data_IF_010145725596
#
_entry.id   IF_010145725596
#
_cell.length_a   1.000
_cell.length_b   1.000
_cell.length_c   1.000
_cell.angle_alpha   90.00
_cell.angle_beta   90.00
_cell.angle_gamma   90.00
#
_symmetry.space_group_name_H-M   'P 1'
#
loop_
_entity.id
_entity.type
_entity.pdbx_description
1 polymer ?
#
# COMPACT_ATOMS: atom_id res chain seq x y z
N UNK A 1 -8.19 -6.41 50.32
CA UNK A 1 -7.66 -7.21 48.96
C UNK A 1 -7.02 -5.73 48.72
N UNK A 2 -5.71 -6.14 49.05
CA UNK A 2 -4.16 -5.20 49.08
C UNK A 2 -3.61 -5.86 47.81
N UNK A 3 -3.61 -4.72 46.55
CA UNK A 3 -3.24 -5.13 45.25
C UNK A 3 -1.49 -4.29 45.40
N UNK A 4 -0.58 -5.51 45.42
CA UNK A 4 0.81 -5.76 45.77
C UNK A 4 1.20 -5.35 44.25
N UNK A 5 1.83 -3.93 44.09
CA UNK A 5 2.85 -3.26 43.18
C UNK A 5 3.89 -3.23 43.12
N UNK A 6 3.74 -4.36 42.49
CA UNK A 6 5.43 -5.23 42.23
C UNK A 6 6.15 -4.72 41.45
N UNK A 7 7.48 -4.07 41.66
CA UNK A 7 8.07 -2.80 40.73
C UNK A 7 8.68 -3.80 39.51
N UNK A 8 8.71 -3.82 38.48
CA UNK A 8 9.36 -4.30 37.44
C UNK A 8 10.90 -4.14 37.44
N UNK A 9 11.50 -5.39 37.59
CA UNK A 9 12.82 -5.20 37.83
C UNK A 9 13.36 -5.24 36.68
N UNK A 10 14.08 -4.39 36.16
CA UNK A 10 14.91 -4.14 35.40
C UNK A 10 16.41 -5.10 35.06
N UNK A 11 15.97 -6.49 34.96
CA UNK A 11 16.92 -6.90 35.83
C UNK A 11 18.63 -7.29 34.28
N UNK A 12 18.64 -6.03 33.31
CA UNK A 12 19.89 -5.73 32.42
C UNK A 12 19.69 -4.11 32.66
N UNK A 13 20.74 -2.83 33.26
CA UNK A 13 21.11 -1.71 32.83
C UNK A 13 21.40 -1.53 31.68
N UNK A 14 20.36 -0.62 30.89
CA UNK A 14 20.81 -0.41 29.29
C UNK A 14 22.01 0.04 29.65
N UNK A 15 22.41 -1.05 28.39
CA UNK A 15 23.87 -0.77 27.45
C UNK A 15 24.24 0.44 27.28
N UNK A 16 24.77 1.06 27.70
CA UNK A 16 25.45 2.40 27.14
C UNK A 16 25.82 2.45 25.49
N UNK A 17 25.33 3.41 25.10
CA UNK A 17 25.33 3.09 23.47
C UNK A 17 26.50 4.69 23.49
N UNK A 18 26.85 5.05 22.46
CA UNK A 18 27.76 6.38 22.14
C UNK A 18 27.34 6.52 20.68
N UNK A 19 26.78 8.03 20.72
CA UNK A 19 26.29 8.63 19.71
C UNK A 19 27.19 9.58 19.43
N UNK A 20 27.38 9.88 18.02
CA UNK A 20 27.65 10.43 17.55
C UNK A 20 27.59 10.89 16.05
N UNK A 21 28.22 12.09 15.26
CA UNK A 21 27.98 12.57 14.00
C UNK A 21 29.14 12.48 13.53
N UNK A 22 29.21 11.42 11.43
CA UNK A 22 29.88 11.27 11.00
C UNK A 22 30.08 11.23 9.15
N UNK A 23 30.36 11.79 8.61
CA UNK A 23 30.31 11.81 7.35
C UNK A 23 30.46 10.10 6.54
N UNK A 24 29.95 10.02 5.79
CA UNK A 24 29.72 8.85 4.81
C UNK A 24 31.31 9.08 3.87
N UNK A 25 32.15 8.33 3.96
CA UNK A 25 33.10 8.67 2.83
C UNK A 25 33.70 7.84 1.70
N UNK A 26 33.10 6.40 2.44
CA UNK A 26 32.79 5.33 1.13
C UNK A 26 31.95 4.24 1.49
N UNK A 27 31.22 3.83 0.11
CA UNK A 27 30.50 2.67 0.34
C UNK A 27 31.15 1.49 0.26
N UNK A 28 31.03 0.64 0.81
CA UNK A 28 31.86 -0.99 1.04
C UNK A 28 30.79 -1.80 0.90
N UNK A 29 30.99 -2.98 0.25
CA UNK A 29 29.88 -4.43 0.03
C UNK A 29 29.17 -4.81 1.45
N UNK A 30 28.20 -5.76 0.92
CA UNK A 30 27.24 -5.72 2.03
C UNK A 30 26.27 -4.85 2.79
N UNK A 31 26.15 -3.75 2.56
CA UNK A 31 25.46 -2.36 3.27
C UNK A 31 26.46 -2.09 4.47
N UNK A 32 27.77 -1.83 3.87
CA UNK A 32 28.37 -1.31 5.09
C UNK A 32 29.03 -0.24 4.41
N UNK A 33 29.70 0.60 5.41
CA UNK A 33 29.96 2.42 4.94
C UNK A 33 31.09 2.69 5.99
N UNK A 34 32.08 3.05 5.33
CA UNK A 34 33.30 4.28 6.28
C UNK A 34 32.96 5.49 6.41
N UNK A 35 32.86 5.67 7.66
CA UNK A 35 32.52 6.74 8.26
C UNK A 35 34.19 7.57 8.58
N UNK A 36 34.18 8.94 8.18
CA UNK A 36 35.06 9.32 8.19
C UNK A 36 36.58 8.99 8.52
N UNK A 37 36.39 8.65 7.10
CA UNK A 37 37.60 7.48 6.86
C UNK A 37 38.17 6.26 7.57
N UNK A 38 37.43 6.19 9.04
CA UNK A 38 38.44 5.71 10.00
C UNK A 38 37.38 4.59 10.49
N UNK A 39 36.09 4.96 10.48
CA UNK A 39 35.04 3.89 11.46
C UNK A 39 34.39 3.16 10.27
N UNK A 40 34.13 1.87 10.72
CA UNK A 40 32.49 1.32 9.91
C UNK A 40 31.52 0.88 10.54
N UNK A 41 30.79 1.14 9.80
CA UNK A 41 29.53 1.00 10.24
C UNK A 41 28.61 0.62 9.38
N UNK A 42 27.33 -0.25 9.75
CA UNK A 42 26.44 -0.53 8.85
C UNK A 42 24.77 0.10 9.05
N UNK A 43 23.90 -0.04 8.07
CA UNK A 43 22.89 0.38 8.22
C UNK A 43 22.03 -0.34 9.06
N UNK A 44 21.38 0.64 9.91
CA UNK A 44 20.53 -0.20 11.22
C UNK A 44 19.60 -0.51 10.14
N UNK A 45 18.25 -1.43 10.59
CA UNK A 45 17.13 -1.81 10.20
C UNK A 45 15.84 -0.58 10.31
N UNK A 46 16.29 0.45 11.17
CA UNK A 46 15.28 1.84 10.99
C UNK A 46 15.73 2.78 10.28
N UNK A 47 16.68 2.63 9.74
CA UNK A 47 17.72 3.32 8.72
C UNK A 47 16.63 3.36 7.45
N UNK A 48 15.59 3.90 7.41
CA UNK A 48 14.81 3.20 6.27
C UNK A 48 15.69 3.86 4.83
N UNK A 49 16.15 5.53 4.50
CA UNK A 49 16.83 5.92 3.35
C UNK A 49 17.87 5.17 3.35
N UNK A 50 18.16 5.07 2.21
CA UNK A 50 19.69 4.61 1.62
C UNK A 50 20.82 5.55 1.88
N UNK A 51 21.65 5.07 2.65
CA UNK A 51 22.66 6.06 2.88
C UNK A 51 23.14 6.30 2.18
N UNK A 52 24.00 7.04 1.19
CA UNK A 52 25.06 7.81 0.73
C UNK A 52 26.74 8.31 0.52
N UNK A 53 27.50 8.25 -0.15
CA UNK A 53 28.83 9.03 -0.06
C UNK A 53 28.71 10.64 0.27
N UNK A 54 29.08 11.15 0.91
CA UNK A 54 28.90 12.65 1.57
C UNK A 54 27.53 12.99 2.33
N UNK A 55 26.81 11.94 2.87
CA UNK A 55 26.04 11.92 3.96
C UNK A 55 26.44 12.11 5.04
N UNK A 56 25.85 13.15 5.82
CA UNK A 56 26.21 13.24 7.29
C UNK A 56 25.05 12.60 7.76
N UNK A 57 25.93 11.56 9.04
CA UNK A 57 24.63 10.42 9.76
C UNK A 57 24.59 10.43 10.97
N UNK A 58 23.81 10.29 11.69
CA UNK A 58 23.84 10.05 13.22
C UNK A 58 24.31 8.18 12.65
N UNK A 59 25.28 7.88 14.21
CA UNK A 59 25.68 6.81 14.20
C UNK A 59 26.16 6.20 15.89
N UNK A 60 25.10 5.48 16.12
CA UNK A 60 24.95 4.66 17.21
C UNK A 60 25.99 3.51 17.12
N UNK A 61 26.81 3.69 18.81
CA UNK A 61 27.85 2.66 18.85
C UNK A 61 27.59 1.82 19.91
N UNK A 62 27.39 0.58 19.60
CA UNK A 62 27.12 -0.29 20.90
C UNK A 62 27.55 -1.49 21.00
N UNK A 63 28.53 -1.48 22.06
CA UNK A 63 29.76 -2.87 22.18
C UNK A 63 31.11 -1.95 20.79
N UNK A 64 31.29 -3.39 20.09
CA UNK A 64 32.02 -3.08 18.94
C UNK A 64 31.63 -3.45 17.49
N UNK A 65 29.84 -2.64 17.89
CA UNK A 65 29.27 -2.42 16.18
C UNK A 65 29.00 -1.17 16.27
N UNK A 66 29.09 -0.29 15.14
CA UNK A 66 28.54 0.65 14.98
C UNK A 66 27.36 1.07 14.35
N UNK A 67 26.28 1.91 14.07
CA UNK A 67 25.33 1.80 13.27
C UNK A 67 24.81 2.93 12.69
N UNK A 68 24.39 3.07 11.52
CA UNK A 68 24.16 3.94 10.98
C UNK A 68 22.32 3.99 11.12
N UNK A 69 21.92 5.22 12.15
CA UNK A 69 20.86 5.31 12.82
C UNK A 69 19.80 6.07 11.54
N UNK A 70 20.19 7.54 11.26
CA UNK A 70 19.64 7.91 10.42
C UNK A 70 20.71 9.00 9.90
N UNK A 71 20.15 9.67 8.64
CA UNK A 71 20.85 10.39 7.40
C UNK A 71 19.88 12.21 8.52
N UNK A 72 21.16 12.64 8.90
CA UNK A 72 21.33 14.23 9.24
C UNK A 72 20.95 15.05 7.73
N UNK A 73 21.85 15.19 7.12
CA UNK A 73 21.77 16.32 6.02
C UNK A 73 22.51 15.48 4.59
N UNK A 74 22.30 15.89 3.18
CA UNK A 74 22.71 15.21 2.24
C UNK A 74 23.22 16.32 1.39
N UNK A 75 24.49 16.78 1.27
CA UNK A 75 24.56 17.91 0.22
C UNK A 75 24.10 17.69 -1.16
N UNK A 76 23.59 18.47 -2.26
CA UNK A 76 23.50 18.16 -3.11
C UNK A 76 22.83 17.09 -4.37
N UNK A 77 22.56 16.13 -3.65
CA UNK A 77 21.49 15.41 -3.79
C UNK A 77 19.80 15.16 -3.64
N UNK A 78 19.01 15.40 -5.03
CA UNK A 78 17.81 15.05 -4.85
C UNK A 78 16.46 13.72 -4.76
N UNK A 79 17.73 12.86 -4.49
CA UNK A 79 17.72 11.27 -4.86
C UNK A 79 17.56 11.09 -3.09
N UNK A 80 16.31 10.55 -2.71
CA UNK A 80 16.22 9.29 -1.57
C UNK A 80 15.42 8.35 -2.25
N UNK A 81 16.41 7.19 -1.66
CA UNK A 81 15.79 5.73 -1.59
C UNK A 81 15.43 5.01 -0.73
N UNK A 82 13.97 5.02 -0.19
CA UNK A 82 13.54 3.93 0.97
C UNK A 82 13.55 2.47 0.60
N UNK A 83 14.46 1.98 1.31
CA UNK A 83 14.73 0.63 1.15
C UNK A 83 15.09 -0.44 2.60
N UNK A 84 14.44 -1.64 2.55
CA UNK A 84 14.23 -1.98 4.01
C UNK A 84 14.62 -3.33 3.10
N UNK A 85 15.82 -3.62 2.92
CA UNK A 85 16.38 -4.88 2.20
C UNK A 85 16.04 -6.74 3.03
N UNK A 86 16.26 -6.24 4.16
CA UNK A 86 15.88 -7.42 5.26
C UNK A 86 14.04 -7.75 5.27
N UNK A 87 13.60 -6.90 5.17
CA UNK A 87 11.90 -7.07 5.30
C UNK A 87 11.21 -7.80 4.44
N UNK A 88 10.59 -9.31 4.92
CA UNK A 88 9.98 -10.03 4.04
C UNK A 88 8.63 -9.43 3.28
N UNK A 89 8.14 -8.94 4.29
CA UNK A 89 6.59 -7.55 4.42
C UNK A 89 6.76 -6.84 4.81
N UNK A 90 5.97 -5.47 4.22
CA UNK A 90 6.05 -4.19 4.61
C UNK A 90 4.45 -3.76 4.73
N UNK A 91 3.71 -3.22 5.56
CA UNK A 91 2.59 -3.20 5.89
C UNK A 91 2.72 -1.47 6.11
N UNK A 92 1.35 -0.85 5.38
CA UNK A 92 1.18 0.59 5.83
C UNK A 92 0.34 1.05 6.17
N UNK A 93 -0.36 1.16 7.23
CA UNK A 93 -1.98 1.18 8.51
C UNK A 93 -1.74 2.77 8.40
N UNK A 94 -2.73 3.38 8.47
CA UNK A 94 -2.93 4.06 8.82
C UNK A 94 -4.60 4.87 8.49
N UNK A 95 -5.21 6.17 9.65
CA UNK A 95 -6.62 6.63 8.96
C UNK A 95 -6.73 7.10 7.41
N UNK A 96 -6.09 7.79 7.42
CA UNK A 96 -5.44 8.66 5.78
C UNK A 96 -4.19 8.04 5.36
N UNK A 97 -4.09 7.53 3.99
CA UNK A 97 -2.62 7.47 3.59
C UNK A 97 -2.75 8.15 1.97
N UNK A 98 -2.32 8.85 1.89
CA UNK A 98 -1.62 9.94 0.57
C UNK A 98 -0.38 9.80 -0.24
N UNK A 99 -0.41 9.29 -1.46
CA UNK A 99 0.82 9.14 -2.18
C UNK A 99 1.01 10.31 -3.61
N UNK A 100 1.64 11.59 -3.44
CA UNK A 100 1.47 12.32 -3.97
C UNK A 100 2.82 12.88 -4.75
N UNK A 101 3.32 13.17 -6.02
CA UNK A 101 3.96 13.30 -6.71
C UNK A 101 3.95 14.53 -7.88
N UNK A 102 4.68 15.45 -8.09
CA UNK A 102 4.40 16.39 -9.36
C UNK A 102 4.10 15.55 -10.56
N UNK A 103 5.45 14.96 -10.52
CA UNK A 103 5.53 14.44 -12.45
C UNK A 103 5.21 13.22 -12.55
N UNK A 104 5.55 12.01 -11.46
CA UNK A 104 4.70 10.64 -11.76
C UNK A 104 4.91 9.65 -10.47
N UNK A 105 4.28 8.99 -10.28
CA UNK A 105 3.89 8.05 -9.01
C UNK A 105 3.89 6.74 -10.09
N UNK A 106 4.99 5.56 -9.56
CA UNK A 106 5.00 4.33 -9.86
C UNK A 106 4.65 3.77 -8.89
N UNK A 107 3.61 2.59 -8.67
CA UNK A 107 3.74 1.32 -7.96
C UNK A 107 3.76 0.11 -8.42
N UNK A 108 5.10 -1.14 -8.70
CA UNK A 108 5.34 -1.86 -9.34
C UNK A 108 5.36 -2.68 -8.65
N UNK A 109 5.61 -4.16 -9.25
CA UNK A 109 5.64 -5.27 -8.07
C UNK A 109 6.01 -6.70 -9.67
N UNK A 110 6.70 -7.23 -9.16
CA UNK A 110 6.85 -8.74 -9.99
C UNK A 110 5.93 -9.68 -10.15
N UNK A 111 5.40 -10.10 -9.19
CA UNK A 111 3.72 -11.00 -8.73
C UNK A 111 2.95 -10.21 -8.99
N UNK A 112 1.69 -10.10 -7.98
CA UNK A 112 0.35 -9.59 -8.10
C UNK A 112 0.44 -8.28 -7.45
N UNK A 113 -0.10 -7.45 -7.77
CA UNK A 113 -1.36 -6.00 -7.27
C UNK A 113 -2.42 -6.24 -7.20
N UNK A 114 -3.15 -5.44 -6.19
CA UNK A 114 -3.94 -5.81 -5.54
C UNK A 114 -4.71 -4.39 -5.18
N UNK A 115 -5.56 -3.46 -5.88
CA UNK A 115 -6.02 -2.74 -5.22
C UNK A 115 -7.42 -2.66 -5.21
N UNK A 116 -7.57 -2.84 -3.72
CA UNK A 116 -8.93 -3.40 -3.07
C UNK A 116 -9.95 -1.68 -1.90
N UNK A 117 -10.81 -1.75 -2.25
CA UNK A 117 -11.67 -0.72 -1.27
C UNK A 117 -13.24 -1.17 -0.55
N UNK A 118 -13.04 -1.43 0.63
CA UNK A 118 -14.29 -2.92 0.87
C UNK A 118 -15.66 -0.98 1.73
N UNK A 119 -16.51 -0.79 0.64
CA UNK A 119 -16.85 0.11 0.40
C UNK A 119 -16.65 1.57 -0.08
N UNK A 120 -15.71 2.31 -0.22
CA UNK A 120 -15.35 3.10 -1.26
C UNK A 120 -15.31 2.55 -2.30
N UNK A 121 -14.53 3.98 -3.42
CA UNK A 121 -14.33 3.77 -4.63
C UNK A 121 -13.07 4.20 -4.51
N UNK A 122 -12.60 3.18 -6.20
CA UNK A 122 -11.29 3.83 -6.36
C UNK A 122 -11.63 4.50 -7.54
N UNK A 123 -11.20 5.44 -8.00
CA UNK A 123 -11.04 6.65 -8.97
C UNK A 123 -9.72 6.78 -9.72
N UNK A 124 -9.91 6.59 -10.87
CA UNK A 124 -8.70 6.78 -11.55
C UNK A 124 -9.34 7.67 -12.89
N UNK A 125 -8.37 8.38 -13.19
CA UNK A 125 -8.45 9.39 -14.73
C UNK A 125 -7.63 8.92 -15.85
N UNK A 126 -8.14 7.72 -16.77
CA UNK A 126 -7.20 7.16 -17.39
C UNK A 126 -7.50 7.21 -18.92
N UNK A 127 -6.71 8.10 -19.58
CA UNK A 127 -6.64 8.09 -20.80
C UNK A 127 -6.38 7.16 -21.80
N UNK A 128 -5.48 6.26 -20.80
CA UNK A 128 -4.65 5.20 -21.21
C UNK A 128 -4.92 4.05 -20.50
N UNK A 129 -5.64 3.08 -20.03
CA UNK A 129 -5.42 1.52 -19.33
C UNK A 129 -4.80 0.71 -20.14
N UNK A 130 -4.20 0.42 -20.07
CA UNK A 130 -3.12 -0.94 -21.50
C UNK A 130 -3.34 -2.62 -20.40
N UNK A 131 -4.30 -2.90 -20.44
CA UNK A 131 -4.17 -4.46 -19.99
C UNK A 131 -3.49 -5.25 -20.89
N UNK A 132 -2.60 -5.89 -20.14
CA UNK A 132 -2.42 -7.85 -20.93
C UNK A 132 -3.01 -8.33 -21.03
N UNK A 133 -3.74 -8.87 -21.59
CA UNK A 133 -4.75 -9.88 -21.60
C UNK A 133 -4.81 -11.10 -20.84
N UNK A 134 -5.47 -11.57 -20.26
CA UNK A 134 -7.09 -12.41 -20.51
C UNK A 134 -8.18 -12.07 -19.71
N UNK A 135 -7.77 -11.97 -18.54
CA UNK A 135 -8.72 -12.31 -17.31
C UNK A 135 -9.66 -11.00 -16.72
N UNK A 136 -8.62 -10.37 -16.71
CA UNK A 136 -9.52 -8.61 -16.61
C UNK A 136 -10.02 -7.91 -17.16
N UNK A 137 -10.62 -8.12 -18.24
CA UNK A 137 -11.62 -7.56 -19.10
C UNK A 137 -12.67 -8.61 -18.67
N UNK A 138 -12.93 -9.31 -18.34
CA UNK A 138 -14.27 -10.14 -17.85
C UNK A 138 -14.32 -9.97 -16.13
N UNK A 139 -13.15 -9.53 -15.72
CA UNK A 139 -13.69 -9.24 -14.06
C UNK A 139 -14.06 -7.36 -13.85
N UNK A 140 -13.85 -6.53 -15.01
CA UNK A 140 -14.29 -5.30 -15.29
C UNK A 140 -15.23 -5.09 -15.87
N UNK A 141 -15.34 -6.59 -16.91
CA UNK A 141 -17.04 -6.32 -17.90
C UNK A 141 -17.97 -7.22 -16.81
N UNK A 142 -17.68 -7.80 -15.27
CA UNK A 142 -18.62 -8.95 -14.74
C UNK A 142 -19.18 -7.73 -13.47
N UNK A 143 -18.38 -6.28 -13.35
CA UNK A 143 -18.46 -5.08 -12.52
C UNK A 143 -19.79 -4.67 -13.38
N UNK A 144 -19.77 -4.58 -14.82
CA UNK A 144 -20.25 -3.45 -16.05
C UNK A 144 -21.67 -4.73 -16.24
N UNK A 145 -21.79 -6.25 -16.34
CA UNK A 145 -22.47 -7.10 -16.91
C UNK A 145 -23.44 -6.90 -15.44
N UNK A 146 -23.71 -6.29 -14.64
CA UNK A 146 -24.73 -6.18 -13.60
C UNK A 146 -25.59 -5.30 -14.57
N UNK A 147 -25.57 -4.75 -15.46
CA UNK A 147 -26.65 -4.53 -16.28
C UNK A 147 -26.62 -5.69 -17.22
N UNK A 148 -27.27 -6.79 -17.30
CA UNK A 148 -28.48 -7.46 -17.91
C UNK A 148 -28.02 -8.09 -19.34
N UNK A 149 -27.54 -8.75 -19.41
CA UNK A 149 -27.99 -9.50 -21.18
C UNK A 149 -28.60 -10.56 -20.98
N UNK A 150 -28.74 -11.17 -20.54
CA UNK A 150 -30.20 -12.05 -19.80
C UNK A 150 -30.86 -12.47 -18.50
N UNK A 151 -31.47 -11.84 -17.81
CA UNK A 151 -32.15 -12.10 -16.49
C UNK A 151 -33.45 -13.09 -16.98
N UNK A 152 -33.23 -14.57 -16.83
CA UNK A 152 -34.51 -14.87 -16.61
C UNK A 152 -34.94 -15.09 -15.39
N UNK A 153 -36.04 -14.34 -15.24
CA UNK A 153 -36.38 -14.18 -13.86
C UNK A 153 -37.75 -15.03 -13.93
N UNK A 154 -37.73 -16.54 -13.29
CA UNK A 154 -38.80 -17.51 -13.21
C UNK A 154 -39.22 -17.09 -11.36
N UNK A 155 -40.59 -16.94 -11.22
CA UNK A 155 -40.89 -17.16 -9.90
C UNK A 155 -42.11 -17.70 -9.82
N UNK A 156 -42.31 -18.70 -8.86
CA UNK A 156 -43.30 -19.35 -8.72
C UNK A 156 -44.87 -18.78 -8.58
N UNK A 157 -44.42 -17.78 -8.16
CA UNK A 157 -45.96 -17.20 -7.06
C UNK A 157 -46.22 -15.36 -7.73
N UNK A 158 -45.54 -14.79 -7.24
CA UNK A 158 -45.63 -13.65 -7.40
C UNK A 158 -44.38 -12.41 -7.25
N UNK A 159 -44.02 -11.30 -8.86
CA UNK A 159 -43.34 -10.41 -8.75
C UNK A 159 -43.96 -9.23 -8.68
N UNK A 160 -43.59 -8.41 -7.83
CA UNK A 160 -43.87 -7.03 -7.87
C UNK A 160 -42.87 -5.84 -7.57
N UNK A 161 -43.06 -4.93 -8.79
CA UNK A 161 -42.12 -3.88 -9.12
C UNK A 161 -42.71 -2.82 -8.33
N UNK A 162 -42.12 -1.87 -7.79
CA UNK A 162 -42.54 -0.64 -7.59
C UNK A 162 -41.51 0.41 -8.26
N UNK A 163 -42.03 1.20 -8.89
CA UNK A 163 -41.56 2.20 -9.90
C UNK A 163 -42.36 3.57 -10.21
N UNK A 164 -41.80 4.29 -10.28
CA UNK A 164 -42.87 6.05 -10.51
C UNK A 164 -43.26 5.79 -11.93
N UNK A 165 -42.41 5.36 -13.04
CA UNK A 165 -42.30 5.16 -14.51
C UNK A 165 -41.98 3.71 -14.67
N UNK A 166 -42.89 3.27 -15.40
CA UNK A 166 -42.47 1.55 -16.34
C UNK A 166 -42.51 1.67 -17.35
N UNK A 167 -41.11 1.65 -18.30
CA UNK A 167 -40.93 1.55 -19.71
C UNK A 167 -40.41 0.17 -19.72
N UNK A 168 -41.52 -0.26 -20.68
CA UNK A 168 -41.22 -2.01 -21.04
C UNK A 168 -40.93 -1.66 -23.32
N UNK A 169 -39.81 -2.23 -23.48
CA UNK A 169 -39.82 -1.75 -24.78
C UNK A 169 -38.95 -3.58 -25.25
N UNK A 170 -39.85 -3.63 -26.07
CA UNK A 170 -39.19 -4.95 -26.97
C UNK A 170 -38.72 -5.21 -28.49
N UNK A 171 -37.23 -5.71 -28.61
CA UNK A 171 -37.43 -5.33 -30.39
C UNK A 171 -38.12 -6.11 -31.43
N UNK A 172 -38.99 -7.19 -30.79
CA UNK A 172 -39.33 -8.68 -31.33
C UNK A 172 -40.87 -8.71 -31.07
N UNK A 173 -40.91 -8.77 -29.80
CA UNK A 173 -42.54 -9.04 -29.31
C UNK A 173 -42.36 -9.16 -27.28
N UNK A 174 -43.51 -8.86 -27.12
CA UNK A 174 -43.71 -8.89 -25.15
C UNK A 174 -44.62 -9.73 -25.83
N UNK A 175 -44.65 -11.21 -24.84
CA UNK A 175 -45.87 -11.78 -24.72
C UNK A 175 -45.97 -11.72 -22.88
N UNK A 176 -47.58 -10.99 -23.05
CA UNK A 176 -48.28 -11.21 -21.51
C UNK A 176 -49.42 -11.85 -21.44
N UNK A 177 -49.20 -12.94 -20.59
CA UNK A 177 -50.57 -13.85 -20.12
C UNK A 177 -51.05 -13.50 -19.06
N UNK A 178 -51.92 -13.33 -18.87
CA UNK A 178 -52.69 -12.94 -17.46
C UNK A 178 -54.18 -13.18 -17.40
N UNK A 179 -54.71 -13.42 -16.97
CA UNK A 179 -56.65 -13.68 -16.32
C UNK A 179 -57.11 -12.31 -16.77
N UNK A 180 -56.47 -11.18 -15.85
CA UNK A 180 -57.00 -9.77 -15.42
C UNK A 180 -55.26 -8.74 -16.48
N UNK A 181 -55.65 -7.74 -17.05
CA UNK A 181 -54.56 -6.87 -17.18
C UNK A 181 -55.27 -5.56 -16.53
N UNK A 182 -55.23 -5.20 -15.35
CA UNK A 182 -55.79 -3.71 -15.40
C UNK A 182 -54.56 -3.23 -15.01
N UNK A 183 -54.71 -1.98 -16.23
CA UNK A 183 -54.62 -0.95 -17.16
C UNK A 183 -55.03 0.46 -16.10
N UNK A 184 -54.93 0.86 -15.23
CA UNK A 184 -55.83 1.89 -14.39
C UNK A 184 -56.90 2.72 -15.61
#
# INVERSE_FOLDING_TARGET
MKMSNQPISLEKAPTQAKMFIGEITEMLEQGRYRINACYLAQKSFGCLIEPQVSDQVLIIQQADKMYISQIISREGGNQATLSLPQAEKVTLHAQQLNLSSIEKTQIQTQGDLELLSCGGKILTNATQIVFNAIETLVQLARNSIHRATNIDQQAEVLIRNHSQYQLVTASKDIKIDAERINMG
#
